data_IF_750959185494
#
_entry.id   IF_750959185494
#
_cell.length_a   1.000
_cell.length_b   1.000
_cell.length_c   1.000
_cell.angle_alpha   90.00
_cell.angle_beta   90.00
_cell.angle_gamma   90.00
#
_symmetry.space_group_name_H-M   'P 1'
#
loop_
_entity.id
_entity.type
_entity.pdbx_description
1 polymer ?
#
# COMPACT_ATOMS: atom_id res chain seq x y z
N UNK A 1 -0.86 9.90 13.22
CA UNK A 1 -1.08 9.31 13.69
C UNK A 1 -2.31 10.03 15.04
N UNK A 2 -2.50 11.31 15.05
CA UNK A 2 -2.75 12.62 16.38
C UNK A 2 -4.25 12.63 15.50
N UNK A 3 -4.39 12.52 13.61
CA UNK A 3 -5.98 12.62 13.28
C UNK A 3 -6.56 11.10 13.91
N UNK A 4 -5.99 9.88 13.71
CA UNK A 4 -6.56 8.83 13.72
C UNK A 4 -6.92 8.99 15.09
N UNK A 5 -6.08 9.04 16.31
CA UNK A 5 -6.80 8.78 17.77
C UNK A 5 -7.65 10.18 17.91
N UNK A 6 -7.91 10.63 17.39
CA UNK A 6 -9.11 12.05 17.43
C UNK A 6 -10.10 11.17 16.76
N UNK A 7 -10.26 10.97 15.48
CA UNK A 7 -11.27 9.93 15.07
C UNK A 7 -11.75 8.65 15.60
N UNK A 8 -10.88 7.49 16.43
CA UNK A 8 -11.25 6.57 16.79
C UNK A 8 -9.90 6.51 17.93
N UNK A 9 -10.82 7.10 19.22
CA UNK A 9 -9.76 7.20 20.54
C UNK A 9 -9.93 5.85 21.25
N UNK A 10 -10.63 4.75 21.02
CA UNK A 10 -10.35 3.60 21.29
C UNK A 10 -10.05 2.77 20.72
N UNK A 11 -9.00 2.98 19.47
CA UNK A 11 -8.94 2.26 18.76
C UNK A 11 -7.81 2.00 18.57
N UNK A 12 -6.77 0.72 19.19
CA UNK A 12 -5.32 0.05 18.63
C UNK A 12 -4.76 0.61 17.46
N UNK A 13 -3.97 1.76 17.76
CA UNK A 13 -3.21 1.78 16.51
C UNK A 13 -1.83 1.24 16.17
N UNK A 14 -1.40 0.57 14.89
CA UNK A 14 -0.21 -0.39 15.01
C UNK A 14 0.14 0.48 13.66
N UNK A 15 1.68 1.63 13.51
CA UNK A 15 2.13 1.61 12.67
C UNK A 15 3.14 0.92 12.69
N UNK A 16 3.04 0.63 11.20
CA UNK A 16 4.53 -0.33 10.40
C UNK A 16 5.19 0.81 9.92
N UNK A 17 6.78 1.12 10.27
CA UNK A 17 7.70 2.18 9.07
C UNK A 17 8.61 0.86 8.00
N UNK A 18 8.58 1.39 6.86
CA UNK A 18 8.70 0.77 5.64
C UNK A 18 10.37 2.16 6.04
N UNK A 19 11.33 1.27 5.96
CA UNK A 19 12.92 1.91 5.45
C UNK A 19 13.10 1.40 4.08
N UNK A 20 13.99 2.25 3.53
CA UNK A 20 14.64 1.95 1.91
C UNK A 20 15.00 0.53 1.94
N UNK A 21 15.96 0.50 2.92
CA UNK A 21 16.69 -1.40 3.39
C UNK A 21 15.45 -2.32 3.19
N UNK A 22 14.49 -2.18 3.14
CA UNK A 22 13.37 -3.65 3.15
C UNK A 22 13.43 -3.29 1.62
N UNK A 23 13.71 -2.54 0.43
CA UNK A 23 13.84 -3.41 -0.75
C UNK A 23 14.62 -4.49 -0.90
N UNK A 24 15.95 -3.92 -0.47
CA UNK A 24 17.11 -4.56 -0.80
C UNK A 24 17.11 -5.95 -0.02
N UNK A 25 16.66 -5.93 1.24
CA UNK A 25 16.44 -7.27 2.18
C UNK A 25 15.60 -8.39 1.69
N UNK A 26 16.66 -9.82 1.82
CA UNK A 26 15.79 -11.19 1.31
C UNK A 26 14.73 -11.04 2.06
N UNK A 27 14.30 -12.40 1.91
CA UNK A 27 12.92 -12.93 2.84
C UNK A 27 13.17 -13.10 4.32
N UNK A 28 13.76 -13.65 4.62
CA UNK A 28 14.09 -13.58 6.06
C UNK A 28 14.06 -12.55 6.81
N UNK A 29 14.59 -11.54 5.64
CA UNK A 29 14.57 -10.24 7.04
C UNK A 29 13.70 -9.48 6.79
N UNK A 30 12.86 -9.80 5.44
CA UNK A 30 11.43 -9.06 5.45
C UNK A 30 10.87 -9.80 6.36
N UNK A 31 10.65 -11.05 6.00
CA UNK A 31 9.62 -12.02 6.97
C UNK A 31 9.57 -11.23 8.91
N UNK A 32 11.27 -11.52 9.02
CA UNK A 32 11.82 -10.72 10.48
C UNK A 32 11.29 -9.74 10.74
N UNK A 33 11.02 -8.70 10.36
CA UNK A 33 10.96 -7.25 10.19
C UNK A 33 9.16 -7.07 10.36
N UNK A 34 8.33 -8.17 10.05
CA UNK A 34 7.12 -7.73 10.31
C UNK A 34 6.74 -8.83 10.98
N UNK A 35 7.33 -9.73 11.64
CA UNK A 35 6.76 -10.67 12.36
C UNK A 35 6.36 -10.28 13.81
N UNK A 36 7.09 -8.90 13.93
CA UNK A 36 6.41 -7.83 15.11
C UNK A 36 4.46 -7.60 14.82
N UNK A 37 4.59 -7.61 13.67
CA UNK A 37 3.01 -6.76 13.06
C UNK A 37 1.96 -8.15 13.44
N UNK A 38 2.82 -8.91 13.02
CA UNK A 38 1.82 -10.66 13.01
C UNK A 38 1.81 -10.86 14.25
N UNK A 39 2.55 -10.49 15.48
CA UNK A 39 2.49 -10.85 16.95
C UNK A 39 1.69 -10.22 17.62
N UNK A 40 1.55 -8.84 17.37
CA UNK A 40 0.48 -7.67 17.51
C UNK A 40 -0.80 -7.90 17.05
N UNK A 41 -1.05 -8.80 15.89
CA UNK A 41 -2.44 -8.86 15.16
C UNK A 41 -2.73 -10.28 15.95
N UNK A 42 -2.18 -11.30 16.34
CA UNK A 42 -2.64 -12.17 17.27
C UNK A 42 -3.09 -11.33 18.87
N UNK A 43 -2.07 -11.26 19.34
CA UNK A 43 -2.39 -10.37 20.74
C UNK A 43 -3.92 -9.05 20.65
N UNK A 44 -3.66 -8.80 19.34
CA UNK A 44 -5.24 -8.09 19.24
C UNK A 44 -6.72 -8.94 18.98
N UNK A 45 -6.30 -10.27 18.89
CA UNK A 45 -7.28 -11.16 18.37
C UNK A 45 -7.62 -10.93 16.81
N UNK A 46 -7.24 -10.27 15.81
CA UNK A 46 -7.50 -10.51 14.59
C UNK A 46 -7.44 -11.56 13.70
N UNK A 47 -6.85 -12.97 14.87
CA UNK A 47 -6.42 -14.23 14.27
C UNK A 47 -7.14 -14.75 14.55
N UNK A 48 -8.24 -14.69 15.81
CA UNK A 48 -9.51 -15.48 16.85
C UNK A 48 -10.73 -15.15 16.08
N UNK A 49 -11.83 -15.87 15.90
CA UNK A 49 -13.07 -15.32 15.99
C UNK A 49 -13.60 -14.76 17.68
N UNK A 50 -14.36 -14.42 17.43
CA UNK A 50 -14.63 -13.07 16.91
C UNK A 50 -13.66 -12.15 16.12
N UNK A 51 -13.71 -11.69 15.28
CA UNK A 51 -12.55 -11.42 14.65
C UNK A 51 -12.81 -9.41 14.91
N UNK A 52 -11.93 -8.72 15.69
CA UNK A 52 -12.27 -7.28 15.42
C UNK A 52 -11.92 -6.18 14.04
N UNK A 53 -13.10 -5.41 14.48
CA UNK A 53 -12.84 -4.45 12.98
C UNK A 53 -11.62 -3.75 12.89
N UNK A 54 -11.03 -3.65 11.77
CA UNK A 54 -10.08 -3.08 11.10
C UNK A 54 -9.70 -1.97 9.81
N UNK A 55 -9.07 -0.94 10.13
CA UNK A 55 -8.82 0.05 9.04
C UNK A 55 -7.59 -0.32 8.90
N UNK A 56 -7.15 -0.74 7.93
CA UNK A 56 -5.91 -0.33 7.04
C UNK A 56 -5.44 0.25 6.20
N UNK A 57 -4.50 1.27 6.42
CA UNK A 57 -3.92 2.59 6.09
C UNK A 57 -2.74 2.50 5.03
N UNK A 58 -2.44 1.89 3.97
CA UNK A 58 -0.94 1.83 2.74
C UNK A 58 -0.70 3.03 2.52
N UNK A 59 0.60 3.61 3.21
CA UNK A 59 1.00 4.95 2.17
C UNK A 59 2.30 4.57 1.15
N UNK A 60 2.27 5.12 -0.20
CA UNK A 60 3.28 4.61 -0.69
C UNK A 60 3.38 3.04 -1.12
N UNK A 61 4.26 3.06 -2.41
CA UNK A 61 4.65 1.51 -2.62
C UNK A 61 5.19 0.76 -1.58
N UNK A 62 5.96 1.51 -0.98
CA UNK A 62 6.91 0.97 0.08
C UNK A 62 5.77 0.18 1.23
N UNK A 63 4.88 0.93 1.72
CA UNK A 63 3.45 0.30 2.14
C UNK A 63 2.92 -1.25 1.78
N UNK A 64 2.67 -1.01 0.58
CA UNK A 64 1.99 -1.67 -0.52
C UNK A 64 2.95 -3.00 -1.00
N UNK A 65 4.29 -2.72 -0.57
CA UNK A 65 5.24 -4.25 -0.51
C UNK A 65 5.14 -4.77 0.98
N UNK A 66 5.23 -4.04 1.77
CA UNK A 66 5.25 -4.78 3.10
C UNK A 66 3.85 -5.57 3.22
N UNK A 67 2.78 -4.87 2.94
CA UNK A 67 1.47 -5.44 2.69
C UNK A 67 1.11 -6.85 1.94
N UNK A 68 1.78 -7.01 0.89
CA UNK A 68 2.18 -7.94 -0.01
C UNK A 68 2.47 -8.82 0.78
N UNK A 69 3.61 -8.94 1.61
CA UNK A 69 4.93 -9.69 2.04
C UNK A 69 4.17 -10.10 3.86
N UNK A 70 3.36 -9.21 4.12
CA UNK A 70 2.51 -9.57 5.31
C UNK A 70 1.29 -10.46 5.40
N UNK A 71 0.18 -10.23 3.71
CA UNK A 71 -0.20 -11.47 3.16
C UNK A 71 -0.05 -12.31 3.59
N UNK A 72 1.51 -12.65 2.19
CA UNK A 72 1.86 -13.84 2.47
C UNK A 72 1.87 -14.27 3.58
N UNK A 73 2.64 -13.99 4.05
CA UNK A 73 3.01 -14.51 5.94
C UNK A 73 1.63 -14.72 6.79
N UNK A 74 0.46 -14.10 6.43
CA UNK A 74 -0.46 -14.64 7.07
C UNK A 74 -1.74 -15.42 6.20
N UNK A 75 -1.18 -15.71 4.93
CA UNK A 75 -1.88 -17.17 4.24
C UNK A 75 -1.15 -18.06 4.37
N UNK A 76 0.21 -18.51 4.80
CA UNK A 76 0.77 -18.95 5.15
C UNK A 76 0.97 -20.11 7.09
N UNK A 77 -0.45 -18.91 8.25
CA UNK A 77 -0.46 -19.68 8.38
C UNK A 77 -1.42 -20.50 8.87
N UNK A 78 -2.43 -20.11 7.72
CA UNK A 78 -3.27 -20.80 7.46
C UNK A 78 -4.70 -20.59 8.58
N UNK A 79 -4.26 -19.41 9.53
CA UNK A 79 -5.82 -18.73 10.56
C UNK A 79 -6.61 -17.97 9.73
N UNK A 80 -7.72 -18.63 9.45
CA UNK A 80 -9.30 -18.05 8.89
C UNK A 80 -10.01 -17.48 9.49
N UNK A 81 -9.50 -16.16 9.91
CA UNK A 81 -11.14 -15.58 10.92
C UNK A 81 -12.43 -15.76 10.38
N UNK A 82 -12.80 -14.80 10.76
CA UNK A 82 -14.39 -14.87 10.76
C UNK A 82 -14.35 -13.73 9.63
N UNK A 83 -15.57 -13.57 9.09
CA UNK A 83 -15.76 -12.25 8.07
C UNK A 83 -17.03 -11.32 8.56
N UNK A 84 -17.17 -11.30 10.04
CA UNK A 84 -18.23 -10.63 10.32
C UNK A 84 -17.84 -9.28 11.12
N UNK A 85 -17.10 -8.45 10.45
CA UNK A 85 -16.27 -7.68 11.26
C UNK A 85 -16.20 -6.52 10.25
N UNK A 86 -15.96 -4.81 10.54
CA UNK A 86 -15.90 -4.15 9.84
C UNK A 86 -14.66 -3.73 9.55
N UNK A 87 -14.47 -4.04 7.84
CA UNK A 87 -13.06 -3.85 7.28
C UNK A 87 -12.73 -2.99 6.58
N UNK A 88 -11.90 -2.32 6.11
CA UNK A 88 -11.58 -1.35 4.96
C UNK A 88 -10.01 -1.41 4.53
N UNK A 89 -10.14 -1.04 3.64
CA UNK A 89 -8.24 -0.63 3.09
C UNK A 89 -8.52 0.63 2.40
N UNK A 90 -7.40 1.29 3.01
CA UNK A 90 -7.18 2.80 2.35
C UNK A 90 -5.58 2.59 1.67
N UNK A 91 -5.59 2.68 0.07
CA UNK A 91 -4.28 3.24 -0.93
C UNK A 91 -3.96 4.82 -1.43
N UNK A 92 -3.27 5.30 -0.29
CA UNK A 92 -2.75 6.86 -0.07
C UNK A 92 -1.71 6.48 -1.43
N UNK A 93 -1.49 7.27 -2.17
CA UNK A 93 -0.46 7.09 -2.78
C UNK A 93 0.18 6.17 -3.91
N UNK A 94 -0.57 5.10 -4.14
CA UNK A 94 -0.36 3.90 -4.12
C UNK A 94 -1.64 3.05 -4.98
N UNK A 95 -1.12 1.90 -5.67
CA UNK A 95 0.25 1.62 -6.58
C UNK A 95 0.54 2.20 -7.78
N UNK A 96 2.08 2.18 -7.77
CA UNK A 96 2.17 3.17 -8.88
C UNK A 96 2.97 1.88 -10.21
N UNK A 97 3.08 2.28 -11.12
CA UNK A 97 3.94 1.20 -11.84
C UNK A 97 5.22 1.44 -11.77
N UNK A 98 5.93 0.14 -12.32
CA UNK A 98 7.64 0.03 -12.70
C UNK A 98 7.91 1.28 -13.87
N UNK A 99 8.57 2.55 -13.13
CA UNK A 99 8.79 3.43 -13.87
C UNK A 99 10.04 4.24 -13.30
N UNK A 100 10.95 4.05 -14.00
CA UNK A 100 12.86 4.66 -14.54
C UNK A 100 12.60 6.02 -13.39
N UNK A 101 11.35 6.77 -14.04
CA UNK A 101 11.07 8.33 -13.63
C UNK A 101 10.96 8.32 -11.90
N UNK A 102 9.98 7.35 -11.90
CA UNK A 102 9.47 6.97 -10.08
C UNK A 102 10.91 6.39 -9.29
N UNK A 103 11.58 5.75 -10.14
CA UNK A 103 12.89 5.04 -9.77
C UNK A 103 13.90 6.29 -8.79
N UNK A 104 13.78 6.78 -9.77
CA UNK A 104 15.01 7.91 -9.51
C UNK A 104 14.14 9.15 -9.16
N UNK A 105 13.44 9.52 -8.95
CA UNK A 105 12.48 11.02 -8.04
C UNK A 105 12.80 10.19 -7.33
N UNK A 106 12.55 8.83 -6.58
CA UNK A 106 12.49 8.58 -5.53
C UNK A 106 14.18 8.55 -4.21
N UNK A 107 14.78 8.03 -4.90
CA UNK A 107 16.41 7.24 -4.65
C UNK A 107 17.03 8.92 -4.59
N UNK A 108 16.82 9.98 -6.16
CA UNK A 108 17.42 11.02 -5.55
C UNK A 108 16.92 11.72 -5.08
N UNK A 109 16.01 12.13 -3.88
CA UNK A 109 15.29 13.14 -3.01
C UNK A 109 16.04 13.76 -2.48
N UNK A 110 17.37 12.84 -1.35
CA UNK A 110 17.71 13.00 -0.07
C UNK A 110 19.39 13.93 -0.95
N UNK A 111 19.56 14.08 -2.24
CA UNK A 111 20.79 14.11 -2.99
C UNK A 111 20.44 15.98 -3.83
N UNK A 112 21.18 17.14 -3.15
CA UNK A 112 20.96 17.96 -3.99
C UNK A 112 21.60 18.64 -4.93
N UNK A 113 22.95 17.73 -4.79
CA UNK A 113 24.24 18.47 -5.68
C UNK A 113 23.97 17.71 -7.30
N UNK A 114 24.32 18.32 -8.24
CA UNK A 114 23.83 17.58 -9.62
C UNK A 114 24.81 16.44 -9.72
N UNK A 115 26.46 17.09 -9.50
CA UNK A 115 27.14 15.79 -9.46
C UNK A 115 27.11 14.58 -8.53
N UNK A 116 26.28 14.60 -7.48
CA UNK A 116 25.90 13.37 -6.52
C UNK A 116 25.04 12.90 -7.50
N UNK A 117 23.65 13.52 -7.76
CA UNK A 117 22.41 12.97 -8.35
C UNK A 117 22.56 11.90 -9.70
N UNK A 118 23.83 12.91 -10.55
CA UNK A 118 24.42 11.77 -11.67
C UNK A 118 25.34 10.67 -11.51
N UNK A 119 25.96 11.03 -10.46
CA UNK A 119 26.87 9.66 -9.87
C UNK A 119 25.73 8.27 -9.64
N UNK A 120 24.29 8.45 -9.14
CA UNK A 120 23.47 7.60 -8.79
C UNK A 120 22.70 7.32 -9.93
N UNK A 121 22.09 8.38 -10.46
CA UNK A 121 21.44 8.23 -11.80
C UNK A 121 21.41 6.86 -12.86
N UNK A 122 22.65 7.37 -12.82
CA UNK A 122 23.59 6.35 -14.21
C UNK A 122 23.85 5.13 -13.43
N UNK A 123 23.80 4.47 -12.29
CA UNK A 123 23.97 3.29 -11.96
C UNK A 123 22.53 2.50 -11.92
N UNK A 124 21.54 3.76 -11.16
CA UNK A 124 20.30 2.98 -11.23
C UNK A 124 19.80 3.04 -12.79
N UNK A 125 19.87 3.78 -13.95
CA UNK A 125 19.15 3.65 -15.01
C UNK A 125 19.61 2.61 -15.41
N UNK A 126 21.37 2.14 -15.43
CA UNK A 126 21.51 0.84 -16.04
C UNK A 126 21.09 -0.66 -15.14
N UNK A 127 20.45 -0.26 -13.89
CA UNK A 127 19.59 -1.06 -13.10
C UNK A 127 18.50 -1.76 -13.95
N UNK A 128 17.73 -0.41 -13.52
CA UNK A 128 16.67 -0.69 -14.18
C UNK A 128 16.59 -0.68 -15.50
N UNK A 129 17.30 -0.67 -16.65
CA UNK A 129 16.99 -1.25 -17.80
C UNK A 129 17.54 -2.56 -18.07
N UNK A 130 18.43 -3.27 -16.86
CA UNK A 130 19.04 -4.54 -16.98
C UNK A 130 17.66 -5.38 -16.36
N UNK A 131 17.25 -4.73 -15.17
CA UNK A 131 15.83 -5.49 -14.31
C UNK A 131 14.54 -5.66 -15.91
N UNK A 132 14.74 -4.41 -16.60
CA UNK A 132 13.49 -4.41 -17.18
C UNK A 132 13.82 -5.30 -18.54
N UNK A 133 14.68 -5.53 -19.13
CA UNK A 133 15.19 -6.35 -20.68
C UNK A 133 15.45 -7.92 -19.94
N UNK A 134 15.35 -8.07 -18.39
CA UNK A 134 16.13 -9.07 -18.08
C UNK A 134 14.04 -10.06 -17.80
N UNK A 135 13.16 -9.01 -17.23
CA UNK A 135 11.80 -9.24 -17.19
C UNK A 135 11.20 -9.69 -18.53
N UNK A 136 11.48 -8.99 -19.41
CA UNK A 136 11.06 -8.91 -21.23
C UNK A 136 11.76 -10.53 -21.56
N UNK A 137 12.65 -10.70 -21.30
CA UNK A 137 13.50 -11.86 -21.50
C UNK A 137 12.83 -13.22 -21.28
N UNK A 138 12.55 -13.37 -20.12
CA UNK A 138 12.16 -14.12 -19.48
C UNK A 138 10.85 -14.39 -18.97
N UNK A 139 10.09 -13.33 -19.79
CA UNK A 139 8.56 -13.21 -19.45
C UNK A 139 7.92 -13.08 -18.00
N UNK A 140 9.40 -13.26 -16.81
CA UNK A 140 8.68 -13.24 -15.45
C UNK A 140 8.45 -11.45 -15.19
N UNK A 141 6.99 -11.34 -13.90
CA UNK A 141 6.41 -10.43 -13.81
C UNK A 141 7.66 -9.54 -12.94
N UNK A 142 7.58 -8.51 -12.69
CA UNK A 142 8.29 -7.37 -12.62
C UNK A 142 7.80 -7.52 -10.18
N UNK A 143 8.51 -7.02 -9.75
CA UNK A 143 8.08 -7.03 -8.33
C UNK A 143 6.94 -6.19 -8.16
N UNK A 144 6.51 -5.02 -8.95
CA UNK A 144 5.40 -3.85 -8.90
C UNK A 144 4.16 -4.56 -9.45
N UNK A 145 4.64 -5.50 -10.82
CA UNK A 145 2.99 -6.40 -10.79
C UNK A 145 2.95 -7.21 -9.88
N UNK A 146 3.88 -8.40 -9.46
CA UNK A 146 3.22 -8.87 -8.43
C UNK A 146 2.98 -8.44 -7.18
N UNK A 147 3.08 -6.57 -7.05
CA UNK A 147 2.72 -6.43 -5.60
C UNK A 147 1.59 -5.99 -5.97
N UNK A 148 0.88 -5.27 -7.47
CA UNK A 148 0.00 -4.70 -8.13
C UNK A 148 -1.83 -5.94 -7.85
N UNK A 149 -0.81 -7.37 -8.27
CA UNK A 149 -1.51 -8.31 -8.71
C UNK A 149 -2.49 -8.55 -6.73
N UNK A 150 -0.96 -8.77 -6.16
CA UNK A 150 -1.33 -9.34 -4.42
C UNK A 150 -2.70 -8.19 -3.47
N UNK A 151 -2.13 -6.96 -4.35
CA UNK A 151 -3.12 -5.83 -3.83
C UNK A 151 -4.76 -6.04 -4.51
N UNK A 152 -4.98 -6.59 -5.59
CA UNK A 152 -6.41 -6.81 -5.96
C UNK A 152 -6.91 -8.07 -5.82
N UNK A 153 -6.13 -8.66 -5.15
CA UNK A 153 -7.24 -10.07 -4.40
C UNK A 153 -8.05 -9.67 -3.50
N UNK A 154 -9.01 -10.35 -3.98
CA UNK A 154 -10.16 -10.43 -2.86
C UNK A 154 -9.82 -10.69 -1.30
N UNK A 155 -8.49 -11.29 -1.01
CA UNK A 155 -8.51 -12.24 -0.04
C UNK A 155 -6.63 -11.42 -0.03
N UNK A 156 -6.98 -10.20 0.11
CA UNK A 156 -5.51 -9.77 0.06
C UNK A 156 -4.81 -9.99 1.70
N UNK A 157 -5.93 -9.69 2.68
CA UNK A 157 -5.46 -10.32 4.16
C UNK A 157 -6.65 -11.77 4.23
N UNK A 158 -6.52 -12.27 5.47
CA UNK A 158 -7.42 -13.38 5.58
C UNK A 158 -8.60 -13.24 5.82
N UNK A 159 -9.39 -11.79 5.88
CA UNK A 159 -10.42 -11.07 6.87
C UNK A 159 -10.56 -10.28 5.69
N UNK A 160 -10.16 -9.83 4.42
CA UNK A 160 -10.80 -9.31 3.75
C UNK A 160 -11.46 -10.11 2.13
N UNK A 161 -12.78 -9.65 1.22
CA UNK A 161 -12.88 -10.07 0.43
C UNK A 161 -13.92 -8.71 -0.48
N UNK A 162 -14.11 -9.65 -1.72
CA UNK A 162 -14.66 -8.69 -2.59
C UNK A 162 -15.59 -7.38 -2.38
N UNK A 163 -16.34 -7.49 -1.22
CA UNK A 163 -17.18 -6.15 -0.90
C UNK A 163 -16.44 -5.84 0.22
N UNK A 164 -15.52 -5.70 1.30
CA UNK A 164 -14.40 -5.07 1.35
C UNK A 164 -13.80 -4.08 1.00
N UNK A 165 -14.71 -2.68 1.57
CA UNK A 165 -14.31 -1.33 0.84
C UNK A 165 -12.81 -0.83 0.57
N UNK A 166 -12.13 -0.57 -0.74
CA UNK A 166 -11.42 0.18 -0.99
C UNK A 166 -10.83 1.42 -1.30
N UNK A 167 -10.34 2.34 -0.45
CA UNK A 167 -10.35 3.92 -0.88
C UNK A 167 -8.99 4.05 -1.15
N UNK A 168 -8.76 4.96 -2.78
CA UNK A 168 -7.70 5.18 -3.10
C UNK A 168 -7.88 6.68 -2.97
N UNK A 169 -6.63 7.03 -2.39
CA UNK A 169 -6.34 8.48 -2.54
C UNK A 169 -5.18 8.78 -3.82
N UNK A 170 -5.02 9.72 -4.44
CA UNK A 170 -3.80 9.88 -5.28
C UNK A 170 -3.67 11.65 -5.63
N UNK A 171 -3.32 12.00 -6.40
CA UNK A 171 -3.10 13.09 -7.50
C UNK A 171 -2.44 13.22 -8.61
N UNK A 172 -2.47 14.13 -9.60
CA UNK A 172 -1.71 14.58 -10.60
C UNK A 172 -0.43 15.10 -10.73
N UNK A 173 0.18 15.46 -9.79
CA UNK A 173 1.29 16.01 -9.05
C UNK A 173 2.02 14.88 -8.35
N UNK A 174 1.68 13.99 -8.35
CA UNK A 174 2.50 12.64 -7.21
C UNK A 174 3.84 12.10 -8.31
N UNK A 175 4.91 12.78 -8.10
CA UNK A 175 6.11 12.28 -8.75
C UNK A 175 6.31 10.96 -8.64
N UNK A 176 6.13 10.38 -7.31
CA UNK A 176 6.57 8.86 -6.94
C UNK A 176 5.78 7.72 -7.72
N UNK A 177 4.27 8.05 -7.36
CA UNK A 177 3.34 7.23 -7.97
C UNK A 177 2.64 7.92 -8.31
N UNK A 178 2.33 7.89 -10.03
CA UNK A 178 2.04 8.38 -11.18
C UNK A 178 0.47 7.93 -10.95
N UNK A 179 -0.52 9.07 -11.20
CA UNK A 179 -2.22 9.10 -11.33
C UNK A 179 -2.20 7.76 -11.95
N UNK A 180 -1.91 7.77 -13.39
CA UNK A 180 -2.41 6.38 -14.12
C UNK A 180 -1.71 5.43 -13.95
N UNK A 181 -0.66 5.08 -13.18
CA UNK A 181 -0.76 3.50 -12.19
C UNK A 181 -1.77 3.60 -11.48
N UNK A 182 -2.63 4.26 -10.86
CA UNK A 182 -2.99 4.52 -9.47
C UNK A 182 -4.57 3.80 -10.36
N UNK A 183 -5.20 4.79 -11.56
CA UNK A 183 -6.24 4.64 -12.23
C UNK A 183 -6.34 3.34 -13.04
N UNK A 184 -5.11 2.83 -13.31
CA UNK A 184 -5.63 1.52 -13.88
C UNK A 184 -5.71 0.56 -13.39
N UNK A 185 -5.21 0.30 -12.00
CA UNK A 185 -5.40 -0.40 -10.88
C UNK A 185 -6.54 -0.53 -10.52
N UNK A 186 -7.08 0.36 -10.36
CA UNK A 186 -8.42 0.98 -9.87
C UNK A 186 -9.44 0.19 -10.97
N UNK A 187 -9.47 0.72 -12.53
CA UNK A 187 -10.02 -0.54 -13.53
C UNK A 187 -9.65 -1.31 -13.42
N UNK A 188 -8.69 -2.20 -13.31
CA UNK A 188 -8.56 -3.67 -12.68
C UNK A 188 -9.21 -4.18 -11.36
N UNK A 189 -9.42 -3.15 -10.54
CA UNK A 189 -10.23 -3.78 -9.17
C UNK A 189 -11.39 -3.72 -9.74
N UNK A 190 -11.79 -2.93 -10.36
CA UNK A 190 -13.63 -2.96 -10.57
C UNK A 190 -13.80 -3.97 -12.15
N UNK A 191 -12.83 -4.80 -12.49
CA UNK A 191 -13.21 -5.30 -13.66
C UNK A 191 -13.36 -7.04 -13.01
N UNK A 192 -12.74 -7.13 -11.76
CA UNK A 192 -12.69 -7.94 -10.76
C UNK A 192 -13.52 -7.89 -9.36
N UNK A 193 -14.40 -7.18 -9.50
CA UNK A 193 -15.81 -7.25 -9.00
C UNK A 193 -15.52 -6.60 -7.70
N UNK A 194 -14.54 -5.94 -7.40
CA UNK A 194 -13.99 -5.22 -6.00
C UNK A 194 -14.67 -4.26 -5.81
N UNK A 195 -15.08 -3.95 -4.48
CA UNK A 195 -15.64 -2.77 -3.98
C UNK A 195 -14.45 -1.30 -3.87
N UNK A 196 -14.56 -0.18 -4.75
CA UNK A 196 -13.73 0.45 -5.14
C UNK A 196 -14.17 1.84 -4.69
N UNK A 197 -13.46 2.76 -4.29
CA UNK A 197 -13.72 3.82 -3.85
C UNK A 197 -12.48 4.73 -4.61
N UNK A 198 -12.67 6.29 -4.93
CA UNK A 198 -11.29 7.10 -5.03
C UNK A 198 -11.86 8.50 -4.74
N UNK A 199 -10.75 9.17 -4.18
CA UNK A 199 -10.48 10.63 -4.01
C UNK A 199 -9.28 11.28 -4.62
N UNK A 200 -9.46 11.67 -6.29
CA UNK A 200 -8.59 12.47 -6.55
C UNK A 200 -8.03 14.08 -6.24
N UNK A 201 -6.89 14.31 -5.62
CA UNK A 201 -6.57 15.26 -5.62
C UNK A 201 -5.90 16.08 -6.21
N UNK A 202 -6.11 17.45 -6.35
CA UNK A 202 -5.47 18.31 -7.77
C UNK A 202 -3.99 18.73 -6.99
N UNK A 203 -2.88 18.95 -7.62
CA UNK A 203 -1.85 19.67 -7.09
C UNK A 203 -0.96 18.90 -5.50
N UNK A 204 -1.31 18.16 -4.50
CA UNK A 204 -0.94 17.28 -4.18
C UNK A 204 0.12 16.64 -4.32
N UNK A 205 1.43 16.63 -3.39
CA UNK A 205 2.24 15.92 -3.55
C UNK A 205 2.40 14.68 -2.98
N UNK A 206 3.62 13.72 -3.12
CA UNK A 206 3.24 12.43 -2.44
C UNK A 206 2.93 12.17 -1.21
N UNK A 207 1.92 11.57 -0.94
CA UNK A 207 1.59 10.74 0.30
C UNK A 207 1.27 12.37 1.42
N UNK A 208 1.36 13.30 0.41
CA UNK A 208 0.77 15.10 1.51
C UNK A 208 -0.79 15.29 0.63
N UNK A 209 -2.17 14.38 -0.11
CA UNK A 209 -2.94 14.86 0.51
C UNK A 209 -3.89 15.75 1.20
N UNK A 210 -3.39 15.28 2.71
CA UNK A 210 -4.25 16.05 3.90
C UNK A 210 -3.65 17.48 4.28
N UNK A 211 -2.75 17.70 3.42
CA UNK A 211 -1.90 18.94 3.64
C UNK A 211 -2.57 20.08 2.09
N UNK A 212 -3.14 19.47 1.50
CA UNK A 212 -4.15 20.03 0.40
C UNK A 212 -5.57 20.61 0.90
N UNK A 213 -6.36 19.31 1.17
CA UNK A 213 -7.35 19.63 1.45
C UNK A 213 -7.69 18.59 3.18
N UNK A 214 -7.54 19.07 3.89
CA UNK A 214 -7.30 18.17 5.26
C UNK A 214 -9.04 17.97 5.48
N UNK A 215 -10.30 18.36 5.20
CA UNK A 215 -11.80 17.77 5.62
C UNK A 215 -12.08 17.20 4.84
N UNK A 216 -12.01 17.32 3.71
CA UNK A 216 -12.31 16.15 2.14
C UNK A 216 -11.65 14.66 2.40
N UNK A 217 -10.50 14.67 3.11
CA UNK A 217 -9.47 14.13 3.14
C UNK A 217 -10.20 12.80 4.17
N UNK A 218 -10.14 13.47 5.80
CA UNK A 218 -10.95 12.96 6.47
C UNK A 218 -12.11 13.05 6.18
N UNK A 219 -12.86 13.53 5.45
CA UNK A 219 -14.31 12.78 4.96
C UNK A 219 -14.39 11.47 4.66
N UNK A 220 -13.78 11.34 3.59
CA UNK A 220 -13.49 10.17 2.51
C UNK A 220 -13.35 8.99 3.93
N UNK A 221 -11.88 9.16 4.47
CA UNK A 221 -11.44 8.42 5.16
C UNK A 221 -12.67 7.78 6.30
N UNK A 222 -13.32 8.69 6.92
CA UNK A 222 -14.75 8.44 7.56
C UNK A 222 -16.11 7.35 6.74
N UNK A 223 -16.19 8.12 5.39
CA UNK A 223 -16.80 7.73 4.29
C UNK A 223 -16.68 5.84 4.25
N UNK A 224 -15.22 5.81 4.43
CA UNK A 224 -15.23 4.46 3.58
C UNK A 224 -14.97 3.26 4.93
N UNK A 225 -14.82 4.21 5.79
CA UNK A 225 -14.90 3.15 7.05
C UNK A 225 -16.61 3.00 7.35
N UNK A 226 -17.56 4.06 7.63
CA UNK A 226 -18.46 3.87 7.97
C UNK A 226 -19.39 2.61 6.98
N UNK A 227 -18.86 3.14 5.44
CA UNK A 227 -19.52 1.49 4.37
C UNK A 227 -19.18 0.35 4.87
N UNK A 228 -17.74 0.38 5.70
CA UNK A 228 -17.54 -0.88 6.01
C UNK A 228 -18.09 -1.82 7.79
N UNK A 229 -18.40 -0.51 8.48
CA UNK A 229 -19.39 -0.85 9.70
C UNK A 229 -20.62 -1.24 8.98
N UNK A 230 -21.01 -0.51 7.98
CA UNK A 230 -22.56 -0.45 7.72
C UNK A 230 -22.63 -2.18 7.08
N UNK A 231 -21.57 -2.29 6.43
CA UNK A 231 -22.17 -3.94 5.59
C UNK A 231 -21.98 -4.85 6.44
N UNK A 232 -21.10 -4.93 7.29
CA UNK A 232 -21.70 -6.32 8.79
C UNK A 232 -22.81 -6.28 9.23
#
# INVERSE_FOLDING_TARGET
MDSYAKLYPHASQILVQCRQSFFWTGRKGKEASLYPVINLLKKEGMLQAPTPSILVHIFSNGGAFQMQELSRMLQSSGETPGTDSAIAIIYDSVPGRWSLSSMLAAFLAPFRSTVSRMLIAIPLTIIYSLITAFSFITRERSSMDQMREALNKARVLPWTNERTPRLYIYSDTDELVQQEGVEEHIAEAQELGLNVRSEYFKGSAHVSHVRVDADRYWAAVKKVWAEAADST
#
